data_IF_090338612898
#
_entry.id   IF_090338612898
#
_cell.length_a   1.000
_cell.length_b   1.000
_cell.length_c   1.000
_cell.angle_alpha   90.00
_cell.angle_beta   90.00
_cell.angle_gamma   90.00
#
_symmetry.space_group_name_H-M   'P 1'
#
loop_
_entity.id
_entity.type
_entity.pdbx_description
1 polymer ?
#
# COMPACT_ATOMS: atom_id res chain seq x y z
N UNK A 1 -7.22 16.83 13.88
CA UNK A 1 -6.17 17.67 13.91
C UNK A 1 -6.60 19.00 14.00
N UNK A 2 -7.22 19.96 13.83
CA UNK A 2 -7.14 21.16 13.92
C UNK A 2 -7.08 21.25 15.58
N UNK A 3 -6.29 22.26 16.27
CA UNK A 3 -6.66 22.47 17.63
C UNK A 3 -5.52 21.93 18.44
N UNK A 4 -4.71 21.21 20.27
CA UNK A 4 -3.85 21.09 20.35
C UNK A 4 -2.81 20.07 19.62
N UNK A 5 -3.54 19.29 19.10
CA UNK A 5 -2.85 18.32 17.99
C UNK A 5 -1.67 18.61 17.66
N UNK A 6 -1.55 20.30 16.68
CA UNK A 6 -0.73 20.68 15.63
C UNK A 6 -0.05 21.39 16.54
N UNK A 7 -0.37 21.51 17.62
CA UNK A 7 1.10 22.32 18.76
C UNK A 7 2.11 21.34 19.21
N UNK A 8 2.12 19.76 19.26
CA UNK A 8 2.69 18.84 19.54
C UNK A 8 3.15 18.64 18.15
N UNK A 9 2.97 19.02 17.01
CA UNK A 9 3.63 18.38 16.18
C UNK A 9 4.30 19.34 15.57
N UNK A 10 4.20 21.21 15.41
CA UNK A 10 4.82 22.05 15.44
C UNK A 10 6.04 22.13 16.55
N UNK A 11 5.93 21.32 17.85
CA UNK A 11 7.09 21.77 18.73
C UNK A 11 7.83 20.29 17.86
N UNK A 12 7.67 19.31 17.50
CA UNK A 12 8.27 18.46 17.26
C UNK A 12 9.09 18.54 15.91
N UNK A 13 8.20 19.12 14.77
CA UNK A 13 8.61 18.58 13.33
C UNK A 13 9.18 19.88 13.13
N UNK A 14 10.66 20.12 12.50
CA UNK A 14 10.98 21.53 12.22
C UNK A 14 10.37 22.50 11.13
N UNK A 15 9.89 21.97 9.90
CA UNK A 15 9.33 22.19 9.50
C UNK A 15 8.08 23.03 9.21
N UNK A 16 7.56 23.02 10.43
CA UNK A 16 6.63 22.96 11.08
C UNK A 16 6.46 24.45 12.02
N UNK A 17 7.92 23.93 12.68
CA UNK A 17 7.80 25.13 14.31
C UNK A 17 7.71 26.54 13.82
N UNK A 18 8.24 26.97 12.63
CA UNK A 18 7.89 28.45 12.89
C UNK A 18 6.91 29.03 11.71
N UNK A 19 5.69 27.79 11.58
CA UNK A 19 4.66 28.30 10.70
C UNK A 19 3.21 28.93 11.90
N UNK A 20 2.17 29.65 11.60
CA UNK A 20 1.44 29.88 12.17
C UNK A 20 0.81 28.46 12.36
N UNK A 21 -0.50 28.74 13.22
CA UNK A 21 -1.19 27.01 13.70
C UNK A 21 -2.15 26.94 12.22
N UNK A 22 -2.75 27.90 11.97
CA UNK A 22 -3.36 27.71 10.31
C UNK A 22 -2.31 27.08 9.16
N UNK A 23 -1.59 27.65 9.08
CA UNK A 23 -0.65 27.40 7.88
C UNK A 23 -0.02 26.21 8.03
N UNK A 24 0.56 25.75 9.42
CA UNK A 24 0.74 24.41 9.13
C UNK A 24 -0.03 23.36 9.71
N UNK A 25 -1.14 23.48 9.97
CA UNK A 25 -2.49 22.39 9.50
C UNK A 25 -2.76 22.20 7.90
N UNK A 26 -2.82 23.41 7.36
CA UNK A 26 -2.91 23.47 5.99
C UNK A 26 -1.69 22.78 4.91
N UNK A 27 -0.63 22.91 5.80
CA UNK A 27 0.77 21.95 4.81
C UNK A 27 0.81 20.85 5.44
N UNK A 28 0.43 20.16 6.65
CA UNK A 28 0.09 18.96 6.74
C UNK A 28 -1.03 18.13 5.89
N UNK A 29 -1.99 19.15 6.11
CA UNK A 29 -3.04 18.29 5.80
C UNK A 29 -3.33 18.33 3.99
N UNK A 30 -2.54 19.62 3.59
CA UNK A 30 -2.20 19.22 1.48
C UNK A 30 -1.05 18.49 1.32
N UNK A 31 -0.23 18.36 1.86
CA UNK A 31 1.20 17.44 2.01
C UNK A 31 0.73 15.91 2.12
N UNK A 32 0.86 15.05 1.64
CA UNK A 32 0.49 13.55 2.07
C UNK A 32 1.98 13.18 2.81
N UNK A 33 3.35 13.35 2.24
CA UNK A 33 4.82 13.65 2.77
C UNK A 33 4.15 13.73 3.89
N UNK A 34 3.96 15.01 4.38
CA UNK A 34 4.09 15.59 5.64
C UNK A 34 3.16 14.99 7.15
N UNK A 35 2.09 14.75 6.19
CA UNK A 35 1.15 14.25 7.03
C UNK A 35 1.41 12.76 7.01
N UNK A 36 2.20 11.73 6.71
CA UNK A 36 2.58 10.88 6.95
C UNK A 36 4.08 10.84 8.23
N UNK A 37 4.44 11.78 8.26
CA UNK A 37 5.60 11.79 9.28
C UNK A 37 4.93 12.02 10.14
N UNK A 38 3.64 12.86 10.63
CA UNK A 38 2.95 12.91 11.46
C UNK A 38 2.92 11.61 12.07
N UNK A 39 2.04 11.28 11.49
CA UNK A 39 1.38 9.62 11.83
C UNK A 39 2.48 8.79 12.48
N UNK A 40 3.45 9.28 11.57
CA UNK A 40 4.96 8.20 12.29
C UNK A 40 5.21 8.59 13.35
N UNK A 41 5.30 10.18 13.54
CA UNK A 41 5.66 10.46 15.02
C UNK A 41 4.49 10.20 16.38
N UNK A 42 3.29 10.07 15.63
CA UNK A 42 2.14 9.69 16.49
C UNK A 42 2.40 8.41 16.80
N UNK A 43 2.47 7.45 16.09
CA UNK A 43 2.73 6.16 16.53
C UNK A 43 4.19 5.93 17.13
N UNK A 44 5.09 6.32 17.15
CA UNK A 44 6.43 6.10 17.70
C UNK A 44 6.29 6.73 19.01
N UNK A 45 6.04 8.18 19.02
CA UNK A 45 5.79 8.38 20.39
C UNK A 45 4.85 9.23 21.22
N UNK A 46 4.15 8.28 20.90
CA UNK A 46 2.21 8.23 21.99
C UNK A 46 2.25 9.11 23.21
N UNK A 47 3.46 9.17 23.35
CA UNK A 47 3.63 9.70 25.09
C UNK A 47 3.58 11.61 25.08
N UNK A 48 3.61 12.01 23.96
CA UNK A 48 3.02 13.12 23.31
C UNK A 48 2.02 13.72 23.38
N UNK A 49 1.43 12.68 22.83
CA UNK A 49 0.22 13.05 22.72
C UNK A 49 -0.42 12.71 24.20
N UNK A 50 -0.43 12.14 24.78
CA UNK A 50 -1.47 11.91 25.69
C UNK A 50 -2.14 12.97 27.05
N UNK A 51 -2.12 14.09 26.48
CA UNK A 51 -2.81 15.13 27.42
C UNK A 51 -3.48 15.64 26.37
N UNK A 52 -3.75 14.95 24.95
CA UNK A 52 -4.28 15.54 23.70
C UNK A 52 -5.78 14.40 23.00
N UNK A 53 -4.98 12.94 22.96
CA UNK A 53 -5.27 11.89 22.53
C UNK A 53 -5.78 11.25 23.99
N UNK A 54 -7.07 11.35 24.27
CA UNK A 54 -7.68 10.89 25.28
C UNK A 54 -9.00 10.11 25.13
N UNK A 55 -9.32 9.14 25.84
CA UNK A 55 -10.73 8.66 26.30
C UNK A 55 -11.74 9.33 27.24
N UNK A 56 -12.98 9.32 27.61
CA UNK A 56 -13.64 10.19 28.21
C UNK A 56 -13.43 9.85 29.56
N UNK A 57 -12.69 8.79 30.20
CA UNK A 57 -11.53 9.10 31.66
C UNK A 57 -10.55 9.87 31.75
N UNK A 58 -10.01 10.45 30.83
CA UNK A 58 -9.01 11.31 30.42
C UNK A 58 -7.85 10.47 30.55
N UNK A 59 -8.11 8.96 30.09
CA UNK A 59 -6.81 8.28 30.14
C UNK A 59 -6.24 8.47 28.68
N UNK A 60 -4.59 8.23 28.42
CA UNK A 60 -4.17 8.51 26.90
C UNK A 60 -4.52 7.50 26.52
N UNK A 61 -4.61 8.09 25.18
CA UNK A 61 -5.13 6.49 23.72
C UNK A 61 -4.36 6.40 22.97
N UNK A 62 -4.16 4.73 22.53
CA UNK A 62 -2.57 4.72 21.92
C UNK A 62 -3.39 3.31 20.76
N UNK A 63 -4.46 2.69 21.26
CA UNK A 63 -5.34 1.64 20.41
C UNK A 63 -6.09 2.01 19.45
N UNK A 64 -5.71 1.55 18.11
CA UNK A 64 -7.38 2.07 17.42
C UNK A 64 -8.47 1.76 17.56
N UNK A 65 -8.34 0.65 17.99
CA UNK A 65 -9.83 0.72 18.53
C UNK A 65 -10.53 1.31 19.84
N UNK A 66 -9.94 1.93 20.37
CA UNK A 66 -9.94 2.74 21.89
C UNK A 66 -10.66 3.92 21.62
N UNK A 67 -12.06 3.96 22.57
CA UNK A 67 -13.20 5.18 22.06
C UNK A 67 -12.48 6.46 22.64
N UNK A 68 -12.24 7.58 21.81
CA UNK A 68 -12.03 8.98 22.40
C UNK A 68 -13.08 9.54 23.34
N UNK A 69 -12.48 10.94 23.94
CA UNK A 69 -13.53 11.59 24.31
C UNK A 69 -14.79 11.71 23.75
N UNK A 70 -14.63 12.32 22.48
CA UNK A 70 -15.77 12.50 21.30
C UNK A 70 -16.56 11.36 21.28
N UNK A 71 -16.68 10.69 21.22
CA UNK A 71 -16.98 8.75 21.14
C UNK A 71 -17.29 8.37 20.04
N UNK A 72 -15.79 8.83 19.27
CA UNK A 72 -15.68 8.18 18.14
C UNK A 72 -14.02 7.00 18.29
N UNK A 73 -13.92 6.16 17.47
CA UNK A 73 -12.31 5.08 17.98
C UNK A 73 -11.19 6.19 17.58
N UNK A 74 -10.32 5.74 17.78
CA UNK A 74 -9.10 6.59 17.14
C UNK A 74 -8.63 5.62 15.53
N UNK A 75 -9.74 5.08 15.55
CA UNK A 75 -9.16 4.62 14.19
C UNK A 75 -10.25 5.26 13.14
N UNK A 76 -11.28 5.55 13.18
CA UNK A 76 -12.23 6.54 12.82
C UNK A 76 -11.86 7.34 12.48
N UNK A 77 -11.42 8.70 13.63
CA UNK A 77 -10.43 9.75 13.85
C UNK A 77 -9.11 9.80 12.81
N UNK A 78 -8.49 8.78 12.89
CA UNK A 78 -7.63 8.53 11.23
C UNK A 78 -8.37 8.35 10.51
N UNK A 79 -9.08 7.39 9.97
CA UNK A 79 -9.69 7.47 8.80
C UNK A 79 -10.44 8.89 8.02
N UNK A 80 -11.02 9.74 9.28
CA UNK A 80 -11.47 11.22 9.03
C UNK A 80 -10.22 12.06 8.54
N UNK A 81 -9.21 11.72 9.05
CA UNK A 81 -7.92 12.72 8.86
C UNK A 81 -7.54 12.42 7.04
N UNK A 82 -7.79 11.26 7.11
CA UNK A 82 -6.81 10.47 5.86
C UNK A 82 -7.58 10.59 4.60
N UNK A 83 -8.68 10.80 4.53
CA UNK A 83 -10.22 11.03 4.02
C UNK A 83 -10.24 12.87 4.02
N UNK A 84 -10.16 13.79 4.57
CA UNK A 84 -9.84 14.90 4.31
C UNK A 84 -8.80 15.20 3.84
N UNK A 85 -7.66 15.08 4.07
CA UNK A 85 -6.29 15.06 3.11
C UNK A 85 -6.11 14.30 1.72
N UNK A 86 -6.89 13.10 1.07
CA UNK A 86 -7.20 12.79 0.14
C UNK A 86 -8.35 13.79 -0.87
N UNK A 87 -9.37 14.21 0.22
CA UNK A 87 -10.07 14.95 -1.06
C UNK A 87 -9.77 16.29 -1.07
N UNK A 88 -8.76 17.06 -0.10
CA UNK A 88 -7.95 18.05 -0.55
C UNK A 88 -6.61 18.04 -1.78
N UNK A 89 -6.18 16.77 -1.32
CA UNK A 89 -5.23 16.41 -2.69
C UNK A 89 -6.12 15.97 -3.89
N UNK A 90 -7.46 15.42 -4.25
CA UNK A 90 -7.95 15.40 -5.50
C UNK A 90 -8.81 16.70 -5.99
N UNK A 91 -9.06 17.30 -4.93
CA UNK A 91 -9.37 18.86 -5.48
C UNK A 91 -8.17 19.80 -6.10
N UNK A 92 -6.86 19.66 -5.24
CA UNK A 92 -6.08 20.41 -5.70
C UNK A 92 -5.29 20.02 -7.28
N UNK A 93 -5.58 18.72 -7.18
CA UNK A 93 -4.73 17.63 -8.77
C UNK A 93 -5.74 17.79 -9.85
N UNK A 94 -7.34 17.01 -9.58
CA UNK A 94 -7.73 16.97 -10.51
C UNK A 94 -8.88 18.17 -11.14
N UNK A 95 -9.32 18.65 -10.05
CA UNK A 95 -10.02 20.22 -10.54
C UNK A 95 -8.68 21.64 -10.47
N UNK A 96 -7.40 21.34 -11.05
CA UNK A 96 -7.10 22.36 -11.11
C UNK A 96 -7.06 22.99 -12.75
N UNK A 97 -7.59 22.66 -13.48
CA UNK A 97 -8.04 23.05 -14.74
C UNK A 97 -9.57 23.50 -14.65
N UNK A 98 -10.45 23.23 -14.13
CA UNK A 98 -11.97 24.01 -13.39
C UNK A 98 -11.77 25.29 -12.96
N UNK A 99 -10.21 25.43 -12.33
CA UNK A 99 -10.09 26.72 -11.88
C UNK A 99 -9.88 28.09 -12.95
N UNK A 100 -9.59 27.41 -13.91
CA UNK A 100 -9.41 28.46 -15.30
C UNK A 100 -10.45 28.54 -16.30
N UNK A 101 -11.54 27.94 -15.71
CA UNK A 101 -12.58 27.83 -16.63
C UNK A 101 -12.76 29.65 -16.75
N UNK A 102 -12.59 30.33 -17.86
CA UNK A 102 -12.86 31.48 -18.67
C UNK A 102 -14.65 32.32 -17.59
N UNK A 103 -14.54 33.11 -17.09
CA UNK A 103 -15.65 34.00 -16.04
C UNK A 103 -16.62 34.05 -17.15
N UNK A 104 -17.97 33.16 -17.30
CA UNK A 104 -18.66 33.41 -17.77
C UNK A 104 -19.38 34.95 -18.35
N UNK A 105 -18.82 35.27 -19.56
CA UNK A 105 -19.43 36.79 -20.33
C UNK A 105 -20.12 37.93 -19.39
N UNK A 106 -19.98 38.95 -18.41
CA UNK A 106 -20.69 39.60 -18.27
C UNK A 106 -21.78 40.24 -19.05
N UNK A 107 -23.13 40.10 -19.31
CA UNK A 107 -23.82 40.68 -19.83
C UNK A 107 -24.41 41.96 -20.09
N UNK A 108 -23.61 41.91 -21.56
CA UNK A 108 -23.49 43.74 -22.35
C UNK A 108 -24.27 44.82 -21.73
N UNK A 109 -23.65 46.44 -21.72
CA UNK A 109 -24.79 47.24 -21.30
C UNK A 109 -26.25 47.47 -21.50
N UNK A 110 -26.25 46.97 -22.54
CA UNK A 110 -27.75 47.04 -23.26
C UNK A 110 -29.15 46.11 -22.43
N UNK A 111 -27.94 44.81 -22.02
CA UNK A 111 -28.81 44.11 -21.23
C UNK A 111 -29.22 44.16 -20.46
N UNK A 112 -28.46 44.88 -19.52
CA UNK A 112 -28.97 45.59 -17.82
C UNK A 112 -29.56 47.01 -18.39
N UNK A 113 -29.74 47.57 -19.12
CA UNK A 113 -30.53 49.07 -19.40
C UNK A 113 -31.98 48.43 -19.59
N UNK A 114 -32.28 47.30 -20.75
CA UNK A 114 -33.34 46.54 -20.48
C UNK A 114 -33.91 45.50 -19.51
N UNK A 115 -33.08 44.97 -18.48
CA UNK A 115 -33.43 44.73 -17.13
C UNK A 115 -33.53 45.70 -16.20
N UNK A 116 -32.94 46.66 -16.48
CA UNK A 116 -33.49 47.61 -15.35
C UNK A 116 -34.59 48.30 -15.27
N UNK A 117 -35.30 48.22 -16.80
CA UNK A 117 -36.41 48.63 -17.40
C UNK A 117 -37.52 48.00 -17.09
N UNK A 118 -37.41 46.74 -16.28
CA UNK A 118 -38.69 45.62 -16.37
C UNK A 118 -39.45 45.17 -17.87
N UNK A 119 -38.85 45.10 -18.50
CA UNK A 119 -39.24 44.68 -19.88
C UNK A 119 -39.40 43.35 -20.39
N UNK A 120 -38.20 42.68 -19.16
CA UNK A 120 -38.04 41.16 -19.24
C UNK A 120 -37.53 40.46 -17.85
N UNK A 121 -38.44 39.72 -17.78
CA UNK A 121 -37.93 39.18 -16.27
C UNK A 121 -36.32 38.24 -16.37
N UNK A 122 -35.91 38.71 -15.56
CA UNK A 122 -34.07 38.07 -15.11
C UNK A 122 -34.20 36.74 -15.19
N UNK A 123 -33.45 35.95 -16.30
CA UNK A 123 -33.63 34.79 -16.71
C UNK A 123 -33.00 34.01 -15.33
N UNK A 124 -34.37 33.32 -14.88
CA UNK A 124 -33.58 32.31 -13.77
C UNK A 124 -32.73 31.63 -13.58
N UNK A 125 -31.59 32.10 -13.27
CA UNK A 125 -30.40 30.83 -13.32
C UNK A 125 -30.97 29.76 -13.16
N UNK A 126 -31.14 28.61 -13.53
CA UNK A 126 -31.79 27.69 -13.47
C UNK A 126 -30.14 26.93 -13.00
N UNK A 127 -29.44 26.83 -12.28
CA UNK A 127 -28.13 25.98 -11.55
C UNK A 127 -28.80 24.72 -12.00
N UNK A 128 -28.01 25.01 -13.65
CA UNK A 128 -27.55 23.44 -13.92
C UNK A 128 -27.32 22.41 -12.59
N UNK A 129 -27.62 20.89 -12.61
CA UNK A 129 -26.92 20.89 -11.38
C UNK A 129 -26.10 20.41 -11.60
N UNK A 130 -24.43 20.63 -10.40
CA UNK A 130 -23.12 20.65 -10.68
C UNK A 130 -23.05 19.21 -10.78
N UNK A 131 -22.17 18.96 -12.30
CA UNK A 131 -21.63 18.29 -12.58
C UNK A 131 -20.94 17.52 -11.62
N UNK A 132 -20.88 16.69 -10.94
CA UNK A 132 -19.73 15.96 -9.90
C UNK A 132 -18.42 16.26 -10.22
N UNK A 133 -17.74 16.94 -9.96
CA UNK A 133 -15.97 17.25 -10.12
C UNK A 133 -15.41 16.03 -10.20
N UNK A 134 -14.45 15.77 -11.60
CA UNK A 134 -13.77 14.40 -11.56
C UNK A 134 -13.47 13.98 -10.01
N UNK A 135 -12.81 15.19 -9.14
CA UNK A 135 -12.13 15.23 -7.39
C UNK A 135 -13.19 14.48 -7.14
N UNK A 136 -14.29 14.97 -6.70
CA UNK A 136 -15.44 14.75 -6.13
C UNK A 136 -15.99 13.30 -6.22
N UNK A 137 -16.07 12.82 -7.29
CA UNK A 137 -16.59 11.42 -7.80
C UNK A 137 -15.85 10.32 -7.58
N UNK A 138 -14.17 10.72 -7.95
CA UNK A 138 -13.24 9.71 -7.59
C UNK A 138 -13.20 9.59 -5.97
N UNK A 139 -13.17 10.52 -4.95
CA UNK A 139 -12.87 10.96 -3.44
C UNK A 139 -14.44 9.79 -3.34
N UNK A 140 -15.71 10.17 -3.99
CA UNK A 140 -16.99 8.94 -3.33
C UNK A 140 -16.86 7.96 -3.38
N UNK A 141 -16.07 7.17 -4.96
CA UNK A 141 -15.46 6.02 -4.59
C UNK A 141 -14.64 5.47 -3.99
N UNK A 142 -13.54 6.34 -3.47
CA UNK A 142 -12.56 5.83 -2.59
C UNK A 142 -12.67 5.80 -1.21
N UNK A 143 -13.75 6.92 -0.56
CA UNK A 143 -13.50 6.91 0.95
C UNK A 143 -14.21 5.91 1.58
N UNK A 144 -15.11 4.61 1.37
CA UNK A 144 -14.85 3.85 2.19
C UNK A 144 -13.88 3.19 2.21
N UNK A 145 -12.72 3.22 1.41
CA UNK A 145 -12.22 2.39 1.65
C UNK A 145 -10.49 3.07 2.05
N UNK A 146 -10.18 4.65 2.31
CA UNK A 146 -9.92 5.64 3.06
C UNK A 146 -9.90 5.06 4.41
N UNK A 147 -9.06 4.49 5.51
CA UNK A 147 -9.63 3.79 6.39
C UNK A 147 -8.24 3.92 7.32
N UNK A 148 -6.79 3.86 6.79
CA UNK A 148 -5.70 3.83 7.82
C UNK A 148 -4.38 4.77 7.22
N UNK A 149 -3.86 4.91 7.75
CA UNK A 149 -2.79 5.81 7.99
C UNK A 149 -1.72 5.66 7.33
N UNK A 150 -1.66 4.38 6.92
CA UNK A 150 -0.40 3.72 5.75
C UNK A 150 -1.30 4.23 4.69
N UNK A 151 -1.89 4.38 4.17
CA UNK A 151 -2.55 4.80 2.93
C UNK A 151 -2.34 6.01 2.57
N UNK A 152 -2.16 6.94 3.36
CA UNK A 152 -1.77 8.61 3.10
C UNK A 152 -0.15 8.71 2.05
N UNK A 153 0.53 7.80 2.27
CA UNK A 153 1.71 7.63 0.77
C UNK A 153 1.15 7.34 -0.45
N UNK A 154 -0.03 6.68 -0.65
CA UNK A 154 -0.65 5.96 -1.69
C UNK A 154 -1.47 6.93 -2.59
N UNK A 155 -1.92 8.24 -1.38
CA UNK A 155 -3.11 9.29 -1.96
C UNK A 155 -2.33 9.89 -3.28
N UNK A 156 -1.55 10.03 -3.94
CA UNK A 156 -0.71 10.93 -5.19
C UNK A 156 -1.46 9.29 -5.68
N UNK A 157 -1.13 8.05 -5.58
CA UNK A 157 -1.02 7.29 -6.76
C UNK A 157 -2.47 6.78 -6.66
N UNK A 158 -3.57 7.37 -6.19
CA UNK A 158 -5.09 6.98 -6.74
C UNK A 158 -5.58 7.89 -7.40
N UNK A 159 -5.19 9.20 -7.99
CA UNK A 159 -5.26 9.95 -7.96
C UNK A 159 -5.34 9.98 -9.90
N UNK A 160 -4.40 9.14 -10.93
CA UNK A 160 -4.45 8.80 -12.20
C UNK A 160 -5.78 8.01 -12.01
N UNK A 161 -6.50 7.17 -10.98
CA UNK A 161 -7.22 6.08 -11.20
C UNK A 161 -8.73 6.32 -11.85
N UNK A 162 -9.16 5.84 -12.08
CA UNK A 162 -10.70 6.15 -12.69
C UNK A 162 -11.98 6.06 -11.35
N UNK A 163 -13.02 5.93 -11.27
CA UNK A 163 -14.06 5.98 -10.30
C UNK A 163 -14.46 4.65 -10.19
N UNK A 164 -14.38 3.77 -11.69
CA UNK A 164 -14.51 2.63 -12.21
C UNK A 164 -13.93 1.41 -11.91
N UNK A 165 -12.82 1.85 -11.85
CA UNK A 165 -11.62 0.62 -11.86
C UNK A 165 -11.51 0.67 -10.14
N UNK A 166 -11.84 1.72 -9.58
CA UNK A 166 -11.82 2.14 -7.74
C UNK A 166 -13.39 1.04 -7.44
N UNK A 167 -14.90 1.05 -8.00
CA UNK A 167 -15.60 0.43 -8.03
C UNK A 167 -15.11 -1.22 -8.13
N UNK A 168 -14.44 -1.56 -9.30
CA UNK A 168 -14.21 -2.60 -10.00
C UNK A 168 -13.01 -3.28 -8.54
N UNK A 169 -11.98 -2.76 -8.31
CA UNK A 169 -11.07 -3.09 -6.62
C UNK A 169 -11.97 -3.36 -5.52
N UNK A 170 -12.95 -2.55 -5.55
CA UNK A 170 -13.32 -2.29 -4.14
C UNK A 170 -12.64 -2.33 -2.51
N UNK A 171 -13.19 -3.39 -1.75
CA UNK A 171 -12.31 -3.70 -0.49
C UNK A 171 -10.97 -4.47 -1.56
N UNK A 172 -10.68 -4.74 -2.27
CA UNK A 172 -9.15 -5.23 -2.36
C UNK A 172 -8.06 -4.06 -2.65
N UNK A 173 -8.43 -3.33 -2.57
CA UNK A 173 -7.60 -1.66 -2.79
C UNK A 173 -6.62 -1.58 -1.33
N UNK A 174 -7.51 -2.46 -0.05
CA UNK A 174 -7.05 -2.34 1.41
C UNK A 174 -5.65 -3.20 1.24
N UNK A 175 -5.51 -4.05 0.17
CA UNK A 175 -4.36 -4.98 0.08
C UNK A 175 -3.55 -4.56 -0.51
N UNK A 176 -3.58 -3.47 -1.41
CA UNK A 176 -2.44 -2.99 -2.06
C UNK A 176 -1.87 -1.91 -1.18
N UNK A 177 -0.71 -2.29 -0.85
CA UNK A 177 0.67 -1.65 0.09
C UNK A 177 1.73 -0.93 -0.72
N UNK A 178 1.49 -1.06 -2.06
CA UNK A 178 2.91 -0.57 -2.34
C UNK A 178 2.49 0.49 -3.54
N UNK A 179 3.12 1.85 -3.84
CA UNK A 179 2.57 2.71 -5.10
C UNK A 179 2.87 1.87 -6.60
N UNK A 180 3.76 1.36 -6.46
CA UNK A 180 4.09 0.58 -8.27
C UNK A 180 2.93 -0.15 -8.32
N UNK A 181 2.21 -0.67 -7.53
CA UNK A 181 1.08 -1.70 -8.23
C UNK A 181 -0.22 -0.85 -8.43
N UNK A 182 -0.64 0.36 -7.41
CA UNK A 182 -1.49 0.97 -7.88
C UNK A 182 -1.47 2.44 -9.12
N UNK A 183 0.07 2.58 -9.15
CA UNK A 183 0.77 2.44 -10.93
C UNK A 183 0.28 1.76 -12.18
N UNK A 184 0.73 0.02 -11.92
CA UNK A 184 0.32 -0.29 -12.75
C UNK A 184 -1.22 -0.57 -13.01
N UNK A 185 -2.12 -0.88 -11.93
CA UNK A 185 -3.59 -0.78 -12.18
C UNK A 185 -4.03 0.24 -12.92
N UNK A 186 -3.23 1.52 -12.50
CA UNK A 186 -3.53 2.55 -13.40
C UNK A 186 -3.23 3.00 -14.72
N UNK A 187 -2.20 2.44 -14.87
CA UNK A 187 -1.55 1.82 -16.32
C UNK A 187 -2.31 2.24 -17.17
N UNK A 188 -2.23 3.19 -18.67
CA UNK A 188 -3.63 3.16 -19.68
C UNK A 188 -3.00 1.55 -20.49
N UNK A 189 -4.55 0.67 -20.29
CA UNK A 189 -4.47 -0.51 -20.71
C UNK A 189 -4.20 -1.83 -20.04
N UNK A 190 -4.05 -1.31 -18.26
CA UNK A 190 -3.43 -2.04 -17.25
C UNK A 190 -4.79 -3.16 -17.24
N UNK A 191 -6.13 -2.77 -17.62
CA UNK A 191 -7.45 -3.53 -17.19
C UNK A 191 -7.53 -4.09 -18.98
N UNK A 192 -7.63 -5.51 -18.91
CA UNK A 192 -7.45 -5.88 -20.09
C UNK A 192 -8.94 -6.16 -20.74
N UNK A 193 -8.72 -5.71 -22.22
CA UNK A 193 -10.06 -5.68 -22.90
C UNK A 193 -10.71 -6.60 -23.13
N UNK A 194 -10.40 -7.99 -22.54
CA UNK A 194 -11.02 -9.06 -22.43
C UNK A 194 -12.05 -9.36 -21.14
N UNK A 195 -12.13 -8.27 -20.29
CA UNK A 195 -12.65 -8.76 -19.11
C UNK A 195 -12.40 -9.10 -18.31
N UNK A 196 -10.77 -9.91 -18.48
CA UNK A 196 -9.91 -10.29 -17.36
C UNK A 196 -9.73 -9.32 -16.13
N UNK A 197 -9.34 -9.96 -14.92
CA UNK A 197 -8.71 -9.29 -13.94
C UNK A 197 -7.36 -8.89 -13.80
N UNK A 198 -6.73 -7.75 -13.76
CA UNK A 198 -5.61 -7.24 -13.88
C UNK A 198 -4.48 -8.29 -13.44
N UNK A 199 -3.15 -8.31 -13.69
CA UNK A 199 -2.24 -9.46 -13.48
C UNK A 199 -1.94 -9.64 -11.84
N UNK A 200 -1.93 -8.02 -11.45
CA UNK A 200 -1.62 -8.23 -9.69
C UNK A 200 -2.36 -8.91 -8.99
N UNK A 201 -3.95 -8.96 -9.78
CA UNK A 201 -5.23 -9.00 -8.97
C UNK A 201 -5.68 -10.47 -9.40
N UNK A 202 -4.99 -11.18 -9.87
CA UNK A 202 -5.04 -12.42 -10.24
C UNK A 202 -4.66 -13.59 -9.25
N UNK A 203 -4.69 -14.58 -9.56
CA UNK A 203 -4.36 -16.08 -8.43
C UNK A 203 -2.81 -16.45 -8.89
N UNK A 204 -1.99 -16.81 -7.92
CA UNK A 204 -0.82 -17.31 -8.07
C UNK A 204 -1.06 -17.75 -9.20
N UNK A 205 -2.05 -19.11 -9.51
CA UNK A 205 -1.80 -19.83 -10.59
C UNK A 205 -1.85 -18.99 -11.77
N UNK A 206 -1.90 -17.91 -12.11
CA UNK A 206 -1.44 -17.25 -13.21
C UNK A 206 0.00 -17.17 -13.65
N UNK A 207 0.93 -17.46 -13.00
CA UNK A 207 2.03 -17.66 -13.24
C UNK A 207 2.56 -18.89 -13.76
N UNK A 208 1.35 -19.43 -14.25
CA UNK A 208 1.68 -21.24 -14.15
C UNK A 208 1.55 -21.56 -15.72
N UNK A 209 2.94 -21.90 -16.58
CA UNK A 209 2.25 -22.44 -17.83
C UNK A 209 1.44 -23.27 -18.22
N UNK A 210 0.06 -22.96 -19.30
CA UNK A 210 -0.50 -24.02 -19.49
C UNK A 210 -0.19 -25.14 -20.05
N UNK A 211 -0.15 -26.48 -19.18
CA UNK A 211 -0.11 -27.74 -19.70
C UNK A 211 1.62 -28.28 -18.75
N UNK A 212 1.85 -27.46 -18.04
CA UNK A 212 3.14 -27.91 -17.81
C UNK A 212 3.59 -27.36 -15.78
N UNK A 213 4.01 -28.35 -15.57
CA UNK A 213 4.27 -27.84 -14.14
C UNK A 213 5.26 -26.78 -13.94
N UNK A 214 5.39 -25.78 -14.46
CA UNK A 214 6.37 -24.67 -14.30
C UNK A 214 6.07 -23.00 -14.26
N UNK A 215 6.78 -22.27 -14.27
CA UNK A 215 6.17 -20.55 -14.03
C UNK A 215 6.72 -20.63 -15.10
N UNK A 216 6.12 -19.36 -15.94
CA UNK A 216 5.44 -18.67 -17.57
C UNK A 216 7.20 -17.30 -16.69
N UNK A 217 8.04 -17.28 -17.69
CA UNK A 217 8.87 -16.50 -17.51
C UNK A 217 8.40 -15.13 -17.74
N UNK A 218 7.25 -15.27 -18.70
CA UNK A 218 7.35 -13.69 -18.79
C UNK A 218 6.07 -13.20 -18.28
N UNK A 219 5.21 -13.93 -18.13
CA UNK A 219 4.34 -13.59 -16.77
C UNK A 219 4.87 -13.05 -15.44
N UNK A 220 5.45 -13.99 -14.78
CA UNK A 220 6.50 -13.59 -13.59
C UNK A 220 7.47 -12.12 -13.96
N UNK A 221 8.13 -11.85 -15.49
CA UNK A 221 8.75 -10.78 -15.23
C UNK A 221 7.74 -9.66 -14.94
N UNK A 222 6.55 -9.73 -15.75
CA UNK A 222 5.63 -8.60 -16.02
C UNK A 222 5.46 -8.19 -14.19
N UNK A 223 5.01 -9.07 -13.22
CA UNK A 223 4.73 -9.21 -11.61
C UNK A 223 5.73 -8.51 -11.48
N UNK A 224 7.20 -9.02 -11.40
CA UNK A 224 8.28 -8.70 -11.19
C UNK A 224 8.71 -6.88 -11.19
N UNK A 225 7.85 -6.58 -12.43
CA UNK A 225 8.17 -5.16 -12.92
C UNK A 225 7.35 -4.39 -12.32
N UNK A 226 5.90 -5.06 -12.22
CA UNK A 226 4.73 -4.24 -11.61
C UNK A 226 4.45 -3.81 -9.97
N UNK A 227 5.18 -4.83 -9.42
CA UNK A 227 5.71 -4.94 -7.90
C UNK A 227 6.89 -4.46 -7.79
N UNK A 228 7.80 -3.57 -9.00
CA UNK A 228 9.18 -3.34 -8.58
C UNK A 228 10.01 -4.04 -7.55
N UNK A 229 9.68 -5.26 -8.21
CA UNK A 229 10.84 -6.58 -7.02
C UNK A 229 12.34 -6.38 -7.54
N UNK A 230 12.49 -5.43 -8.72
CA UNK A 230 14.36 -5.51 -8.78
C UNK A 230 15.04 -4.58 -8.29
N UNK A 231 14.13 -4.00 -6.78
CA UNK A 231 14.65 -3.30 -5.77
C UNK A 231 15.32 -4.02 -4.94
N UNK A 232 15.01 -5.65 -4.73
CA UNK A 232 15.61 -6.35 -3.96
C UNK A 232 17.06 -7.15 -4.40
N UNK A 233 17.75 -6.39 -5.82
CA UNK A 233 18.53 -6.76 -6.17
C UNK A 233 19.73 -5.45 -5.82
N UNK A 234 20.04 -4.87 -5.38
CA UNK A 234 20.92 -3.61 -5.00
C UNK A 234 21.86 -3.77 -5.95
N UNK A 235 22.13 -2.82 -6.85
CA UNK A 235 23.52 -3.03 -8.02
C UNK A 235 23.20 -3.92 -9.24
N UNK A 236 21.89 -4.65 -9.16
CA UNK A 236 21.60 -5.57 -10.38
C UNK A 236 21.56 -4.53 -11.56
N UNK A 237 22.26 -4.44 -12.76
CA UNK A 237 21.62 -4.16 -13.84
C UNK A 237 20.42 -5.00 -14.42
N UNK A 238 19.54 -4.54 -14.99
CA UNK A 238 17.76 -4.62 -15.61
C UNK A 238 18.71 -6.05 -16.33
N UNK A 239 18.79 -6.05 -16.97
CA UNK A 239 19.21 -7.96 -17.58
C UNK A 239 19.74 -8.85 -16.71
N UNK A 240 20.61 -8.04 -15.36
CA UNK A 240 20.82 -9.51 -14.41
C UNK A 240 19.48 -9.81 -13.76
N UNK A 241 18.71 -9.10 -13.52
CA UNK A 241 16.77 -9.13 -12.84
C UNK A 241 16.63 -10.35 -13.69
N UNK A 242 16.40 -9.99 -15.07
CA UNK A 242 15.73 -10.93 -16.21
C UNK A 242 16.21 -12.48 -16.05
N UNK A 243 17.46 -11.94 -16.10
CA UNK A 243 18.81 -13.56 -15.87
C UNK A 243 18.13 -14.47 -14.29
N UNK A 244 18.04 -13.63 -13.88
CA UNK A 244 17.40 -13.92 -12.16
C UNK A 244 16.07 -14.80 -12.48
N UNK A 245 14.86 -14.15 -12.96
CA UNK A 245 13.71 -14.31 -13.18
C UNK A 245 13.74 -15.81 -13.91
N UNK A 246 14.31 -15.77 -15.26
CA UNK A 246 14.43 -16.98 -16.06
C UNK A 246 15.14 -18.23 -15.65
N UNK A 247 15.89 -17.96 -14.37
CA UNK A 247 16.26 -19.22 -13.64
C UNK A 247 15.34 -19.22 -12.08
N UNK A 248 14.30 -18.62 -11.91
CA UNK A 248 13.33 -18.54 -10.75
C UNK A 248 12.06 -19.39 -11.65
N UNK A 249 12.01 -18.93 -12.91
CA UNK A 249 11.28 -19.81 -13.56
C UNK A 249 11.42 -21.54 -14.02
N UNK A 250 12.26 -21.99 -13.38
CA UNK A 250 12.69 -22.98 -14.06
C UNK A 250 12.59 -23.93 -12.68
N UNK A 251 11.91 -23.48 -12.02
CA UNK A 251 11.79 -24.05 -10.34
C UNK A 251 10.75 -25.15 -10.23
N UNK A 252 10.90 -26.29 -10.45
CA UNK A 252 10.36 -27.58 -10.15
C UNK A 252 9.05 -27.39 -9.65
N UNK A 253 8.13 -28.32 -10.43
CA UNK A 253 6.29 -27.94 -10.09
C UNK A 253 6.54 -28.85 -8.33
N UNK A 254 6.89 -30.00 -8.26
CA UNK A 254 6.70 -30.29 -7.07
C UNK A 254 6.93 -29.05 -5.92
N UNK A 255 8.11 -28.33 -5.89
CA UNK A 255 8.47 -26.99 -4.83
C UNK A 255 6.85 -26.14 -5.15
N UNK A 256 6.79 -25.95 -6.64
CA UNK A 256 5.76 -24.95 -6.64
C UNK A 256 4.68 -25.35 -6.10
N UNK A 257 3.90 -27.03 -6.00
CA UNK A 257 2.63 -27.12 -5.78
C UNK A 257 2.87 -27.31 -4.16
N UNK A 258 4.02 -27.34 -3.13
CA UNK A 258 4.07 -27.63 -2.10
C UNK A 258 4.07 -25.88 -1.24
N UNK A 259 4.80 -25.17 -1.82
CA UNK A 259 4.89 -23.26 -1.57
C UNK A 259 3.15 -22.72 -1.89
N UNK A 260 2.88 -23.11 -2.97
CA UNK A 260 1.59 -22.16 -3.49
C UNK A 260 0.28 -22.07 -2.68
N UNK A 261 0.63 -23.89 -1.41
CA UNK A 261 -0.90 -23.67 -0.40
C UNK A 261 -1.13 -22.41 0.79
N UNK A 262 0.62 -22.28 0.60
CA UNK A 262 0.95 -21.75 2.08
C UNK A 262 1.54 -20.28 2.02
N UNK A 263 1.32 -19.99 0.58
CA UNK A 263 1.72 -18.49 0.55
C UNK A 263 0.26 -18.16 -0.01
N UNK A 264 -0.31 -18.93 -0.24
CA UNK A 264 -1.79 -18.52 -0.40
C UNK A 264 -1.96 -18.03 -2.03
N UNK A 265 -3.05 -17.88 -2.33
CA UNK A 265 -3.37 -18.30 -3.92
C UNK A 265 -3.17 -16.54 -4.07
N UNK A 266 -2.48 -15.42 -3.67
CA UNK A 266 -1.51 -14.23 -4.21
C UNK A 266 -0.59 -14.07 -4.67
N UNK A 267 -0.80 -14.07 -6.09
CA UNK A 267 0.14 -14.01 -7.05
C UNK A 267 1.57 -12.96 -6.38
N UNK A 268 0.95 -11.70 -4.94
CA UNK A 268 2.49 -11.17 -5.11
C UNK A 268 2.77 -11.51 -4.15
N UNK A 269 2.27 -12.43 -3.41
CA UNK A 269 2.77 -13.05 -2.52
C UNK A 269 3.95 -14.11 -2.59
N UNK A 270 3.65 -15.19 -3.62
CA UNK A 270 4.05 -15.98 -4.00
C UNK A 270 5.50 -15.27 -5.23
N UNK A 271 5.00 -14.51 -5.69
CA UNK A 271 6.07 -13.99 -6.53
C UNK A 271 7.11 -12.96 -5.23
N UNK A 272 6.39 -12.11 -4.50
CA UNK A 272 7.59 -11.93 -3.71
C UNK A 272 8.45 -12.84 -3.04
N UNK A 273 8.04 -14.19 -2.72
CA UNK A 273 8.67 -15.30 -1.56
C UNK A 273 9.37 -15.60 -2.66
N UNK A 274 9.10 -16.25 -3.75
CA UNK A 274 10.94 -16.45 -4.76
C UNK A 274 11.99 -16.10 -4.97
N UNK A 275 11.36 -14.46 -5.53
CA UNK A 275 12.18 -13.08 -5.79
C UNK A 275 13.01 -13.32 -4.20
N UNK A 276 12.36 -13.46 -3.23
CA UNK A 276 13.17 -13.27 -2.40
C UNK A 276 14.11 -14.24 -1.52
N UNK A 277 13.60 -15.42 -1.45
CA UNK A 277 14.69 -16.72 -1.36
C UNK A 277 15.92 -16.95 -2.59
N UNK A 278 15.54 -16.56 -3.60
CA UNK A 278 16.84 -16.15 -4.65
C UNK A 278 17.91 -15.33 -3.96
N UNK A 279 17.33 -13.79 -3.70
CA UNK A 279 17.94 -12.97 -2.90
C UNK A 279 18.92 -13.43 -2.18
N UNK A 280 18.14 -14.14 -0.89
CA UNK A 280 18.48 -14.37 0.23
C UNK A 280 19.47 -15.45 0.38
N UNK A 281 19.43 -16.48 -0.13
CA UNK A 281 20.06 -17.97 -0.52
C UNK A 281 21.59 -18.04 -1.43
N UNK A 282 20.78 -16.84 -2.57
CA UNK A 282 21.91 -16.97 -3.45
C UNK A 282 21.93 -17.75 -4.72
N UNK A 283 22.11 -17.80 -6.04
CA UNK A 283 21.32 -18.68 -6.54
C UNK A 283 21.92 -20.37 -6.72
N UNK A 284 23.02 -20.76 -6.37
CA UNK A 284 23.48 -21.97 -6.24
C UNK A 284 22.65 -22.86 -5.51
N UNK A 285 22.39 -22.00 -4.25
CA UNK A 285 21.57 -22.87 -3.15
C UNK A 285 20.50 -22.97 -3.69
N UNK A 286 19.58 -22.21 -4.34
CA UNK A 286 18.17 -21.87 -4.73
C UNK A 286 17.85 -22.74 -6.16
N UNK A 287 18.80 -23.09 -6.93
CA UNK A 287 18.54 -24.08 -7.54
C UNK A 287 18.85 -25.74 -7.11
N UNK A 288 19.51 -25.98 -6.36
CA UNK A 288 19.92 -26.72 -5.25
C UNK A 288 18.34 -27.37 -4.86
N UNK A 289 17.52 -26.41 -4.54
CA UNK A 289 17.02 -26.75 -3.34
C UNK A 289 15.37 -26.36 -4.10
N UNK A 290 15.38 -26.27 -5.06
CA UNK A 290 14.11 -25.16 -5.41
C UNK A 290 13.95 -25.99 -7.21
N UNK A 291 15.64 -26.18 -8.06
CA UNK A 291 15.08 -26.43 -9.47
C UNK A 291 15.47 -28.09 -9.52
N UNK A 292 16.36 -28.35 -8.49
CA UNK A 292 16.78 -30.22 -8.96
C UNK A 292 15.47 -30.98 -8.36
N UNK A 293 15.71 -32.21 -9.18
CA UNK A 293 14.09 -33.19 -8.37
C UNK A 293 15.50 -34.39 -7.79
N UNK A 294 14.99 -33.87 -6.24
CA UNK A 294 15.33 -34.65 -4.96
C UNK A 294 15.43 -34.01 -4.18
N UNK A 295 15.26 -32.48 -3.96
CA UNK A 295 14.94 -32.02 -2.94
C UNK A 295 13.85 -31.34 -2.33
N UNK A 296 12.86 -31.94 -2.71
CA UNK A 296 11.48 -31.56 -2.35
C UNK A 296 11.20 -31.69 -0.73
N UNK A 297 11.92 -32.35 -0.02
CA UNK A 297 11.89 -32.64 1.52
C UNK A 297 12.50 -31.30 1.97
N UNK A 298 13.30 -30.34 1.58
CA UNK A 298 14.07 -29.30 2.31
C UNK A 298 12.68 -28.01 1.74
N UNK A 299 12.04 -28.04 0.62
CA UNK A 299 11.05 -27.16 0.26
C UNK A 299 9.85 -27.31 0.87
N UNK A 300 9.82 -29.19 1.15
CA UNK A 300 8.08 -29.38 2.40
C UNK A 300 8.66 -28.55 3.51
N UNK A 301 9.61 -28.98 4.25
CA UNK A 301 9.47 -28.11 5.42
C UNK A 301 9.61 -27.14 5.62
N UNK A 302 10.15 -25.99 4.92
CA UNK A 302 10.21 -24.62 4.33
C UNK A 302 8.59 -24.52 4.47
N UNK A 303 7.79 -25.21 3.72
CA UNK A 303 6.44 -24.88 3.19
C UNK A 303 5.79 -25.02 5.01
N UNK A 304 6.30 -26.00 5.74
CA UNK A 304 5.50 -26.53 7.02
C UNK A 304 6.50 -25.05 7.99
N UNK A 305 7.13 -24.62 7.69
CA UNK A 305 7.54 -23.37 8.72
C UNK A 305 6.78 -22.25 7.96
N UNK A 306 6.58 -21.65 6.89
CA UNK A 306 5.26 -20.66 6.22
C UNK A 306 4.25 -20.59 6.72
N UNK A 307 3.92 -22.06 6.99
CA UNK A 307 2.39 -22.70 7.41
C UNK A 307 2.28 -21.83 8.67
N UNK A 308 3.15 -22.21 9.49
CA UNK A 308 3.26 -20.99 11.06
C UNK A 308 3.41 -20.07 11.29
N UNK A 309 3.46 -19.65 10.39
CA UNK A 309 3.98 -18.15 9.73
C UNK A 309 2.68 -17.24 9.83
N UNK A 310 2.03 -16.31 10.64
CA UNK A 310 1.02 -15.27 10.01
C UNK A 310 1.32 -14.71 8.73
N UNK A 311 0.70 -14.52 7.56
CA UNK A 311 1.15 -14.60 6.73
C UNK A 311 1.42 -12.67 6.57
N UNK A 312 2.52 -12.48 6.16
CA UNK A 312 2.87 -10.43 6.37
C UNK A 312 1.62 -10.14 5.15
N UNK A 313 1.49 -8.88 5.82
CA UNK A 313 0.92 -8.17 4.60
C UNK A 313 1.80 -7.93 3.53
N UNK A 314 0.79 -7.21 2.26
CA UNK A 314 1.31 -7.30 1.03
C UNK A 314 2.45 -6.00 0.37
N UNK A 315 2.93 -6.04 1.61
CA UNK A 315 4.15 -4.41 1.06
C UNK A 315 5.86 -5.27 1.26
N UNK A 316 6.12 -4.89 0.75
CA UNK A 316 7.36 -5.57 -0.32
C UNK A 316 8.76 -5.69 1.07
N UNK A 317 8.42 -4.86 1.81
CA UNK A 317 9.39 -4.51 2.76
C UNK A 317 9.08 -5.28 4.38
N UNK A 318 8.06 -5.54 4.59
CA UNK A 318 7.56 -6.55 5.44
C UNK A 318 7.70 -7.85 4.79
N UNK A 319 7.16 -8.37 3.24
CA UNK A 319 7.25 -9.92 3.20
C UNK A 319 8.92 -9.98 3.14
N UNK A 320 9.81 -8.82 2.84
CA UNK A 320 11.49 -9.19 2.81
C UNK A 320 11.96 -9.58 4.32
N UNK A 321 11.37 -8.65 5.05
CA UNK A 321 11.78 -8.43 6.40
C UNK A 321 11.12 -10.36 6.87
N UNK A 322 9.96 -10.38 6.51
CA UNK A 322 9.48 -11.82 7.19
C UNK A 322 9.72 -13.33 6.81
N UNK A 323 9.76 -13.01 5.07
CA UNK A 323 10.50 -14.28 4.26
C UNK A 323 11.79 -14.19 4.50
N UNK A 324 12.69 -13.34 4.40
CA UNK A 324 13.51 -13.18 4.66
C UNK A 324 14.47 -14.19 5.72
N UNK A 325 13.66 -13.50 7.56
CA UNK A 325 13.90 -14.03 8.34
C UNK A 325 13.90 -15.70 8.68
N UNK A 326 12.81 -15.89 8.06
CA UNK A 326 12.30 -17.45 7.78
C UNK A 326 13.09 -17.91 7.03
N UNK A 327 13.88 -17.79 5.88
CA UNK A 327 14.55 -18.48 4.95
C UNK A 327 16.07 -18.46 5.71
N UNK A 328 16.18 -17.27 6.63
CA UNK A 328 17.55 -17.08 7.46
C UNK A 328 17.58 -18.22 8.54
N UNK A 329 16.74 -18.45 9.12
CA UNK A 329 16.89 -19.55 10.50
C UNK A 329 16.22 -20.76 9.48
N UNK A 330 16.13 -21.35 8.48
CA UNK A 330 16.09 -22.54 7.76
C UNK A 330 17.11 -23.01 6.98
N UNK A 331 17.96 -21.80 6.78
CA UNK A 331 19.43 -22.45 6.27
C UNK A 331 20.73 -21.45 6.35
N UNK A 332 20.71 -20.51 7.17
CA UNK A 332 21.68 -19.84 8.08
C UNK A 332 21.57 -20.32 9.66
N UNK A 333 22.35 -21.60 9.66
CA UNK A 333 22.72 -21.93 11.42
C UNK A 333 22.48 -20.24 12.51
N UNK A 334 21.40 -20.13 13.08
CA UNK A 334 21.31 -19.52 14.20
C UNK A 334 21.95 -18.52 15.06
N UNK A 335 23.16 -18.04 14.51
CA UNK A 335 23.78 -16.95 14.98
C UNK A 335 23.20 -15.42 15.01
N UNK A 336 23.00 -15.39 13.96
CA UNK A 336 22.92 -13.68 13.50
C UNK A 336 21.27 -13.17 13.47
N UNK A 337 20.33 -14.55 13.73
CA UNK A 337 19.28 -13.80 13.83
C UNK A 337 18.59 -13.72 15.32
N UNK A 338 19.39 -13.97 16.57
CA UNK A 338 18.98 -13.16 17.44
C UNK A 338 18.81 -11.50 17.92
N UNK A 339 19.98 -10.86 17.25
CA UNK A 339 19.61 -9.30 17.46
C UNK A 339 18.08 -8.72 16.49
N UNK A 340 18.37 -9.93 15.33
CA UNK A 340 17.14 -8.95 14.45
C UNK A 340 15.76 -9.40 15.20
N UNK A 341 15.56 -10.65 16.17
CA UNK A 341 14.25 -10.94 16.79
C UNK A 341 14.27 -10.19 18.28
N UNK A 342 15.23 -10.13 18.93
CA UNK A 342 15.61 -8.82 20.05
C UNK A 342 14.83 -7.54 19.40
N UNK A 343 14.92 -7.05 18.61
CA UNK A 343 14.30 -5.73 18.15
C UNK A 343 12.95 -5.25 17.63
N UNK A 344 12.42 -6.90 17.14
CA UNK A 344 11.07 -6.88 17.12
C UNK A 344 10.37 -7.96 17.89
N UNK A 345 9.44 -7.69 19.09
CA UNK A 345 9.13 -8.89 19.99
C UNK A 345 7.51 -10.03 19.10
N UNK A 346 7.32 -8.73 18.16
CA UNK A 346 6.01 -9.76 17.62
C UNK A 346 6.62 -10.67 16.45
N UNK A 347 8.15 -10.64 16.29
CA UNK A 347 8.49 -11.65 15.33
C UNK A 347 9.12 -12.73 15.80
N UNK A 348 9.54 -12.62 17.10
CA UNK A 348 10.19 -12.95 18.06
C UNK A 348 8.55 -14.35 18.89
N UNK A 349 7.69 -13.36 19.52
CA UNK A 349 6.92 -14.39 19.33
C UNK A 349 6.32 -15.36 18.63
N UNK A 350 6.24 -14.79 17.28
CA UNK A 350 5.65 -15.76 16.27
C UNK A 350 6.87 -17.08 15.93
N UNK A 351 7.91 -16.72 16.03
CA UNK A 351 8.96 -17.86 16.15
C UNK A 351 9.48 -18.23 17.68
N UNK A 352 8.83 -17.54 18.57
CA UNK A 352 8.88 -18.81 19.76
C UNK A 352 7.90 -19.65 19.74
N UNK A 353 6.50 -19.45 19.19
CA UNK A 353 5.85 -20.14 18.89
C UNK A 353 5.80 -21.25 17.81
N UNK A 354 6.86 -21.20 17.19
CA UNK A 354 7.26 -22.16 16.06
C UNK A 354 8.23 -23.35 16.88
N UNK A 355 8.55 -23.09 17.84
CA UNK A 355 8.90 -24.16 19.42
C UNK A 355 10.07 -25.08 18.29
N UNK A 356 11.64 -24.82 19.05
CA UNK A 356 12.56 -25.74 18.35
C UNK A 356 13.62 -24.43 17.96
N UNK A 357 14.86 -25.26 18.70
CA UNK A 357 15.87 -24.96 18.86
C UNK A 357 16.59 -24.74 17.04
N UNK A 358 17.32 -24.15 16.42
CA UNK A 358 17.58 -24.16 15.45
C UNK A 358 18.06 -25.49 14.68
N UNK A 359 17.48 -26.26 14.21
CA UNK A 359 18.01 -27.56 13.21
C UNK A 359 17.95 -27.18 11.54
N UNK A 360 19.24 -26.70 11.74
CA UNK A 360 19.70 -26.50 10.39
C UNK A 360 19.37 -27.65 9.25
N UNK A 361 18.63 -26.84 8.24
CA UNK A 361 17.75 -28.14 7.44
C UNK A 361 19.23 -28.74 6.38
N UNK A 362 20.79 -28.20 6.77
CA UNK A 362 22.00 -28.74 6.08
C UNK A 362 21.94 -30.42 6.26
N UNK A 363 21.41 -31.32 5.66
CA UNK A 363 21.78 -32.71 6.01
C UNK A 363 23.09 -33.15 4.57
#
# INVERSE_FOLDING_TARGET
MEGPVIDVFRREIPELKHRPRPAAYDTVMNDPKMLDRCFRLFRSRPELFRDVVVDQGRQPVTLDKAVLSCGRTLAEAVALVVRASARRYFRAKLDFRSRFQVPTAKPSLGKRLVLALGLTSAPVVKKAPRSTSKSEALYLALRDYLQFDWQVLLIPHYAPMTPALVSDLGARLLDIREAAELQALAAPGATPRDGRKPLLLDGAQRLMMPGRDCLDAEVLWRVVQQMDLARLFPKAEVGQVQRSVARISAMHGDAIKVLLPVLGDDIRRFTAFVMIAFTTMGEQRFKQDFCQSGQVHAVTKLAERLARVEAPPASLELMKQVYGAVLETAYAGGVEVGAVLQARPHLKQALDSLGGSPMSISG
#
